data_IF_316027719285
#
_entry.id   IF_316027719285
#
_cell.length_a   1.000
_cell.length_b   1.000
_cell.length_c   1.000
_cell.angle_alpha   90.00
_cell.angle_beta   90.00
_cell.angle_gamma   90.00
#
_symmetry.space_group_name_H-M   'P 1'
#
loop_
_entity.id
_entity.type
_entity.pdbx_description
1 polymer ?
#
# COMPACT_ATOMS: atom_id res chain seq x y z
N UNK A 1 -2.11 -11.04 0.03
CA UNK A 1 -2.91 -10.57 0.94
C UNK A 1 -2.45 -8.93 1.41
N UNK A 2 -3.00 -7.79 1.72
CA UNK A 2 -2.49 -6.26 2.23
C UNK A 2 -1.95 -6.78 3.44
N UNK A 3 -0.80 -6.32 3.82
CA UNK A 3 -0.29 -6.48 4.78
C UNK A 3 -0.72 -5.23 6.14
N UNK A 4 -1.05 -4.55 5.44
CA UNK A 4 -1.79 -3.00 5.97
C UNK A 4 -3.48 -3.54 6.68
N UNK A 5 -4.13 -4.80 6.09
CA UNK A 5 -5.06 -5.20 6.18
C UNK A 5 -5.20 -6.35 8.26
N UNK A 6 -3.70 -6.98 7.74
CA UNK A 6 -3.14 -7.74 8.65
C UNK A 6 -2.79 -7.48 9.93
N UNK A 7 -1.82 -5.98 10.20
CA UNK A 7 -1.34 -4.94 10.91
C UNK A 7 -2.95 -4.57 11.38
N UNK A 8 -3.97 -4.14 10.76
CA UNK A 8 -5.71 -4.28 11.48
C UNK A 8 -5.88 -4.40 12.61
N UNK A 9 -5.79 -5.22 12.16
CA UNK A 9 -6.59 -6.41 12.71
C UNK A 9 -6.13 -7.38 13.90
N UNK A 10 -5.03 -7.29 14.69
CA UNK A 10 -4.21 -7.89 15.08
C UNK A 10 -4.54 -7.64 16.57
N UNK A 11 -5.39 -8.82 17.57
CA UNK A 11 -5.67 -8.18 18.77
C UNK A 11 -4.53 -7.99 20.09
N UNK A 12 -3.84 -7.34 20.49
CA UNK A 12 -2.87 -6.95 21.19
C UNK A 12 -3.27 -6.99 22.57
N UNK A 13 -2.15 -7.80 23.58
CA UNK A 13 -2.11 -8.19 24.90
C UNK A 13 -0.88 -7.68 24.64
N UNK A 14 -0.44 -6.20 25.26
CA UNK A 14 0.80 -5.79 25.45
C UNK A 14 1.50 -5.16 24.09
N UNK A 15 2.86 -5.89 23.64
CA UNK A 15 3.66 -5.72 23.06
C UNK A 15 3.43 -6.49 21.35
N UNK A 16 2.94 -5.56 20.64
CA UNK A 16 2.99 -6.23 19.17
C UNK A 16 4.08 -6.11 18.71
N UNK A 17 4.10 -7.51 17.95
CA UNK A 17 5.53 -7.69 17.02
C UNK A 17 4.72 -7.50 15.44
N UNK A 18 5.75 -6.45 14.65
CA UNK A 18 5.65 -6.21 13.83
C UNK A 18 6.46 -6.38 12.35
N UNK A 19 7.39 -7.12 12.69
CA UNK A 19 8.69 -7.82 12.39
C UNK A 19 8.52 -8.30 10.22
N UNK A 20 7.50 -8.81 10.60
CA UNK A 20 6.85 -9.26 9.03
C UNK A 20 6.63 -8.48 8.37
N UNK A 21 5.58 -7.44 8.78
CA UNK A 21 5.04 -6.04 8.41
C UNK A 21 6.07 -5.06 7.30
N UNK A 22 7.41 -5.03 8.94
CA UNK A 22 8.53 -4.07 8.10
C UNK A 22 9.15 -5.26 6.69
N UNK A 23 8.79 -6.12 6.72
CA UNK A 23 9.87 -7.09 5.57
C UNK A 23 8.85 -6.88 4.28
N UNK A 24 7.79 -7.00 4.50
CA UNK A 24 7.06 -6.62 3.65
C UNK A 24 6.93 -5.62 3.14
N UNK A 25 7.02 -4.47 4.09
CA UNK A 25 6.92 -3.06 3.36
C UNK A 25 8.02 -2.83 2.84
N UNK A 26 9.30 -3.30 3.40
CA UNK A 26 11.06 -3.31 2.36
C UNK A 26 10.73 -3.63 1.14
N UNK A 27 9.83 -4.97 1.29
CA UNK A 27 9.59 -5.04 -0.55
C UNK A 27 8.73 -4.60 -1.16
N UNK A 28 7.85 -4.05 -0.70
CA UNK A 28 6.79 -3.07 -1.66
C UNK A 28 7.27 -1.71 -1.84
N UNK A 29 8.03 -0.88 -1.05
CA UNK A 29 8.84 0.60 -1.31
C UNK A 29 9.51 0.23 -2.54
N UNK A 30 10.56 -1.02 -3.32
CA UNK A 30 11.04 -1.19 -4.77
C UNK A 30 10.08 -1.23 -5.83
N UNK A 31 9.07 -2.27 -5.77
CA UNK A 31 7.78 -1.55 -6.56
C UNK A 31 6.73 -0.48 -6.64
N UNK A 32 6.88 0.05 -5.55
CA UNK A 32 6.16 1.01 -5.64
C UNK A 32 6.96 1.88 -6.39
N UNK A 33 8.09 1.89 -6.16
CA UNK A 33 8.93 3.14 -7.01
C UNK A 33 8.79 2.99 -8.39
N UNK A 34 8.87 1.44 -8.97
CA UNK A 34 8.71 1.09 -10.34
C UNK A 34 7.68 1.34 -11.11
N UNK A 35 5.86 1.25 -10.21
CA UNK A 35 4.82 1.68 -10.26
C UNK A 35 4.80 3.33 -10.75
N UNK A 36 5.59 3.98 -9.70
CA UNK A 36 5.69 5.61 -9.59
C UNK A 36 6.46 6.15 -10.52
N UNK A 37 7.32 5.73 -11.25
CA UNK A 37 7.85 5.96 -12.47
C UNK A 37 7.31 6.20 -13.26
N UNK A 38 6.34 4.93 -14.11
CA UNK A 38 5.26 4.14 -15.08
C UNK A 38 4.36 5.33 -15.11
N UNK A 39 3.71 5.79 -14.06
CA UNK A 39 2.65 6.84 -13.82
C UNK A 39 3.15 8.02 -13.99
N UNK A 40 4.43 8.38 -13.69
CA UNK A 40 5.10 9.78 -14.41
C UNK A 40 5.37 9.72 -15.49
N UNK A 41 6.07 8.43 -16.48
CA UNK A 41 6.60 8.14 -17.61
C UNK A 41 4.91 8.55 -18.68
N UNK A 42 3.85 8.16 -18.33
CA UNK A 42 2.08 8.18 -18.38
C UNK A 42 1.85 9.69 -18.89
N UNK A 43 2.32 10.50 -17.47
CA UNK A 43 1.66 11.89 -17.22
C UNK A 43 0.46 12.11 -16.30
N UNK A 44 0.68 10.53 -15.64
CA UNK A 44 0.00 10.12 -14.29
C UNK A 44 -0.23 10.85 -13.14
N UNK A 45 -0.09 12.16 -13.20
CA UNK A 45 0.56 13.07 -11.96
C UNK A 45 -0.56 12.61 -10.63
N UNK A 46 -1.94 12.51 -10.89
CA UNK A 46 -2.39 11.76 -9.80
C UNK A 46 -1.93 10.77 -9.02
N UNK A 47 -1.47 9.62 -10.23
CA UNK A 47 -1.44 8.45 -9.83
C UNK A 47 0.40 8.35 -8.66
N UNK A 48 0.98 9.11 -9.98
CA UNK A 48 2.55 9.32 -9.15
C UNK A 48 2.61 9.82 -7.46
N UNK A 49 1.35 10.93 -7.74
CA UNK A 49 1.28 11.73 -6.39
C UNK A 49 0.38 10.28 -5.19
N UNK A 50 0.04 9.71 -5.55
CA UNK A 50 -0.60 8.57 -4.64
C UNK A 50 0.59 7.48 -4.22
N UNK A 51 1.28 7.07 -5.12
CA UNK A 51 1.91 5.86 -5.25
C UNK A 51 3.40 6.88 -4.19
N UNK A 52 3.89 7.98 -4.67
CA UNK A 52 4.36 8.70 -3.54
C UNK A 52 4.55 9.09 -2.50
N UNK A 53 2.86 8.91 -1.73
CA UNK A 53 2.38 9.28 -0.37
C UNK A 53 2.42 7.32 0.34
N UNK A 54 1.99 6.59 -0.56
CA UNK A 54 2.50 5.69 -0.20
C UNK A 54 3.48 4.71 0.03
N UNK A 55 4.72 5.15 -0.61
CA UNK A 55 6.51 5.07 -0.13
C UNK A 55 6.82 5.86 1.11
N UNK A 56 5.86 6.91 1.03
CA UNK A 56 6.44 7.34 2.19
C UNK A 56 6.49 6.78 3.69
N UNK A 57 4.54 6.27 3.92
CA UNK A 57 4.16 5.63 4.66
C UNK A 57 5.06 3.84 4.33
N UNK A 58 5.33 3.29 3.41
CA UNK A 58 6.33 1.78 3.46
C UNK A 58 7.25 2.66 4.36
N UNK A 59 8.11 2.95 3.77
CA UNK A 59 9.87 3.77 4.10
C UNK A 59 9.28 3.32 5.98
N UNK A 60 8.33 4.66 6.48
CA UNK A 60 8.24 4.97 8.21
C UNK A 60 8.04 3.27 8.67
N UNK A 61 7.15 2.63 8.41
CA UNK A 61 6.77 0.70 8.60
C UNK A 61 7.66 0.43 8.52
N UNK A 62 9.15 0.11 7.57
CA UNK A 62 9.99 -0.26 7.35
C UNK A 62 10.94 0.00 8.82
N UNK A 63 11.13 1.13 9.04
CA UNK A 63 11.81 1.62 9.95
C UNK A 63 11.60 1.73 10.97
N UNK A 64 10.52 1.48 11.87
CA UNK A 64 9.93 1.56 13.19
C UNK A 64 10.64 0.39 13.92
N UNK A 65 10.51 0.40 15.03
CA UNK A 65 11.08 -0.61 15.73
C UNK A 65 10.06 -1.73 15.55
N UNK A 66 10.86 -3.08 15.90
CA UNK A 66 10.05 -4.42 15.54
C UNK A 66 9.27 -4.71 16.31
N UNK A 67 9.18 -4.45 17.40
CA UNK A 67 8.23 -4.51 18.86
C UNK A 67 7.41 -3.08 19.24
N UNK A 68 6.69 -2.59 19.25
CA UNK A 68 5.65 -1.69 19.64
C UNK A 68 4.99 -2.21 20.69
N UNK A 69 4.86 -0.93 21.64
CA UNK A 69 3.39 -0.46 22.25
C UNK A 69 2.35 -0.40 21.69
N UNK A 70 1.44 -0.60 22.59
CA UNK A 70 -0.07 -0.50 22.27
C UNK A 70 -0.25 0.75 21.85
N UNK A 71 0.08 1.83 22.55
CA UNK A 71 -0.18 3.19 22.24
C UNK A 71 1.34 3.42 20.92
N UNK A 72 2.09 3.24 20.29
CA UNK A 72 2.99 3.67 19.43
C UNK A 72 2.30 2.78 18.21
N UNK A 73 2.00 1.51 18.57
CA UNK A 73 1.17 0.81 17.59
C UNK A 73 -0.34 1.69 17.01
N UNK A 74 -1.02 1.89 17.74
CA UNK A 74 -2.23 3.04 17.75
C UNK A 74 -2.03 4.08 17.06
N UNK A 75 -0.60 4.67 17.16
CA UNK A 75 0.03 5.89 16.45
C UNK A 75 0.17 5.99 15.04
N UNK A 76 1.03 4.28 14.56
CA UNK A 76 1.04 4.46 13.53
C UNK A 76 -0.21 4.45 12.64
N UNK A 77 -1.29 3.44 13.36
CA UNK A 77 -2.28 2.91 12.54
C UNK A 77 -3.08 4.52 12.14
N UNK A 78 -3.06 5.09 13.08
CA UNK A 78 -3.84 6.72 13.56
C UNK A 78 -3.52 7.01 12.22
N UNK A 79 -2.05 6.99 11.84
CA UNK A 79 -1.46 8.38 10.63
C UNK A 79 -1.19 7.75 9.51
N UNK A 80 -1.38 6.49 9.38
CA UNK A 80 -1.88 5.43 7.97
C UNK A 80 -3.30 6.03 7.53
N UNK A 81 -4.56 5.85 8.58
CA UNK A 81 -5.71 6.03 8.31
C UNK A 81 -5.96 7.72 8.25
N UNK A 82 -4.81 8.82 8.61
CA UNK A 82 -5.11 10.03 8.59
C UNK A 82 -4.26 10.66 7.20
N UNK A 83 -3.49 10.06 6.47
CA UNK A 83 -2.92 10.33 5.50
C UNK A 83 -3.57 9.90 4.15
N UNK A 84 -5.01 9.49 4.52
CA UNK A 84 -5.64 8.46 3.94
C UNK A 84 -5.14 7.22 3.26
N UNK A 85 -4.06 6.98 3.08
CA UNK A 85 -3.45 5.62 2.81
C UNK A 85 -4.06 4.58 2.56
N UNK A 86 -4.65 4.05 3.21
CA UNK A 86 -5.41 2.69 2.90
C UNK A 86 -6.54 2.95 1.95
N UNK A 87 -7.15 4.66 1.68
CA UNK A 87 -8.07 4.20 0.81
C UNK A 87 -7.51 4.93 -0.26
N UNK A 88 -6.40 5.70 -0.52
CA UNK A 88 -5.87 5.27 -1.77
C UNK A 88 -5.14 4.44 -2.39
N UNK A 89 -4.82 3.42 -1.68
CA UNK A 89 -4.49 1.98 -1.78
C UNK A 89 -5.83 1.08 -2.30
N UNK A 90 -6.90 1.32 -1.79
CA UNK A 90 -8.16 0.74 -2.30
C UNK A 90 -8.13 1.19 -3.49
N UNK A 91 -8.44 2.86 -3.89
CA UNK A 91 -8.73 3.32 -5.45
C UNK A 91 -7.68 2.89 -6.35
N UNK A 92 -5.83 2.94 -5.84
CA UNK A 92 -5.23 2.09 -6.92
C UNK A 92 -5.72 1.20 -7.31
N UNK A 93 -5.90 -0.35 -6.23
CA UNK A 93 -6.09 -1.37 -6.17
C UNK A 93 -6.98 -1.48 -7.00
N UNK A 94 -8.51 -0.35 -7.18
CA UNK A 94 -9.33 -0.80 -7.59
C UNK A 94 -9.18 -0.34 -9.59
N UNK A 95 -8.83 0.60 -9.78
CA UNK A 95 -8.04 1.38 -10.94
C UNK A 95 -7.23 -0.07 -11.70
N UNK A 96 -6.75 -0.25 -11.10
CA UNK A 96 -5.86 -1.51 -11.90
C UNK A 96 -6.64 -2.81 -12.02
N UNK A 97 -7.35 -3.01 -11.49
CA UNK A 97 -8.68 -3.73 -11.80
C UNK A 97 -9.48 -4.00 -12.71
N UNK A 98 -9.67 -2.37 -12.67
CA UNK A 98 -10.60 -2.30 -14.07
C UNK A 98 -9.73 -2.32 -15.20
N UNK A 99 -8.94 -1.58 -15.14
CA UNK A 99 -8.13 -1.81 -16.17
C UNK A 99 -7.49 -3.20 -16.86
N UNK A 100 -7.27 -4.38 -15.69
CA UNK A 100 -7.12 -5.09 -15.99
C UNK A 100 -8.55 -6.13 -16.65
N UNK A 101 -9.56 -5.68 -16.26
CA UNK A 101 -10.93 -6.16 -16.82
C UNK A 101 -11.06 -5.53 -18.44
N UNK A 102 -10.28 -4.42 -18.57
CA UNK A 102 -11.06 -3.42 -19.56
C UNK A 102 -10.26 -4.41 -20.28
N UNK A 103 -8.99 -4.87 -20.36
CA UNK A 103 -8.37 -5.39 -21.66
C UNK A 103 -8.36 -6.97 -21.59
N UNK A 104 -8.83 -7.65 -20.55
CA UNK A 104 -9.74 -8.78 -20.80
C UNK A 104 -10.97 -8.99 -21.40
N UNK A 105 -12.03 -7.90 -21.50
CA UNK A 105 -12.84 -7.61 -22.63
C UNK A 105 -12.81 -7.08 -24.22
N UNK A 106 -11.61 -6.33 -24.28
CA UNK A 106 -10.66 -6.11 -25.52
C UNK A 106 -10.59 -7.39 -26.00
N UNK A 107 -9.44 -7.87 -25.76
CA UNK A 107 -8.85 -9.28 -26.18
C UNK A 107 -10.09 -10.32 -26.33
N UNK A 108 -11.27 -10.46 -25.68
CA UNK A 108 -12.47 -11.49 -26.36
C UNK A 108 -13.43 -10.86 -27.06
N UNK A 109 -13.25 -9.41 -27.16
CA UNK A 109 -13.77 -9.08 -27.97
C UNK A 109 -13.64 -9.05 -29.82
N UNK A 110 -12.01 -9.06 -29.66
CA UNK A 110 -11.01 -9.39 -30.68
C UNK A 110 -10.89 -10.76 -31.37
N UNK A 111 -11.33 -11.54 -30.94
CA UNK A 111 -12.02 -13.43 -31.59
C UNK A 111 -13.20 -13.67 -31.99
N UNK A 112 -14.10 -12.61 -31.51
CA UNK A 112 -15.71 -12.91 -32.13
C UNK A 112 -15.58 -12.27 -33.20
#
# INVERSE_FOLDING_TARGET
QLALIELINSKTNGVVDISLEQSLARQLVDVNRLYRQSALRLGDAGMASVLEDLERTLIEISNSPSQLSSTEFAEIRRRIDTDNTLFKVKVVGSQVRAKERDVARELAGKRS
#
